data_IF_175379143012
#
_entry.id   IF_175379143012
#
_cell.length_a   1.000
_cell.length_b   1.000
_cell.length_c   1.000
_cell.angle_alpha   90.00
_cell.angle_beta   90.00
_cell.angle_gamma   90.00
#
_symmetry.space_group_name_H-M   'P 1'
#
loop_
_entity.id
_entity.type
_entity.pdbx_description
1 polymer ?
#
# COMPACT_ATOMS: atom_id res chain seq x y z
N UNK A 1 -43.09 20.21 41.74
CA UNK A 1 -42.56 19.26 41.96
C UNK A 1 -42.54 18.76 40.20
N UNK A 2 -41.19 19.41 40.34
CA UNK A 2 -40.49 19.52 38.67
C UNK A 2 -39.49 18.98 38.31
N UNK A 3 -39.97 17.41 37.42
CA UNK A 3 -38.83 16.67 36.52
C UNK A 3 -37.76 16.90 36.15
N UNK A 4 -36.58 17.55 36.67
CA UNK A 4 -35.53 17.89 35.92
C UNK A 4 -34.98 16.79 34.23
N UNK A 5 -35.40 17.18 33.49
CA UNK A 5 -35.10 16.42 31.62
C UNK A 5 -33.54 16.85 31.96
N UNK A 6 -32.74 15.78 32.43
CA UNK A 6 -30.93 15.42 32.25
C UNK A 6 -30.98 15.44 30.97
N UNK A 7 -30.23 16.62 30.34
CA UNK A 7 -29.69 16.47 28.79
C UNK A 7 -28.53 16.14 29.42
N UNK A 8 -28.21 14.79 28.50
CA UNK A 8 -26.78 14.06 28.95
C UNK A 8 -25.94 14.83 26.90
N UNK A 9 -25.71 16.37 26.48
CA UNK A 9 -24.85 16.49 25.42
C UNK A 9 -23.67 16.18 25.81
N UNK A 10 -22.83 14.93 25.79
CA UNK A 10 -21.43 14.87 25.44
C UNK A 10 -20.95 15.60 24.96
N UNK A 11 -19.55 16.28 25.19
CA UNK A 11 -18.59 16.93 24.27
C UNK A 11 -18.78 16.87 22.85
N UNK A 12 -17.99 16.84 22.59
CA UNK A 12 -17.92 17.31 20.94
C UNK A 12 -16.75 16.02 20.80
N UNK A 13 -16.81 14.83 20.52
CA UNK A 13 -16.12 13.80 20.16
C UNK A 13 -16.51 12.43 21.39
N UNK A 14 -17.68 12.70 22.52
CA UNK A 14 -18.05 11.84 23.32
C UNK A 14 -19.24 10.79 22.39
N UNK A 15 -18.29 9.46 22.01
CA UNK A 15 -19.17 8.56 21.79
C UNK A 15 -19.88 7.72 22.60
N UNK A 16 -20.99 6.99 22.04
CA UNK A 16 -21.63 6.28 23.17
C UNK A 16 -20.86 5.36 23.59
N UNK A 17 -20.90 4.76 24.72
CA UNK A 17 -20.51 3.48 24.98
C UNK A 17 -21.11 2.11 24.04
N UNK A 18 -20.89 1.27 23.57
CA UNK A 18 -21.64 -0.04 22.74
C UNK A 18 -21.22 -0.68 24.04
N UNK A 19 -22.56 -1.16 24.28
CA UNK A 19 -22.84 -2.86 25.20
C UNK A 19 -22.58 -4.23 23.88
N UNK A 20 -22.28 -5.05 24.40
CA UNK A 20 -21.95 -6.46 24.07
C UNK A 20 -23.36 -6.61 23.31
N UNK A 21 -23.61 -7.99 22.76
CA UNK A 21 -25.00 -8.30 22.59
C UNK A 21 -25.53 -8.91 23.75
N UNK A 22 -26.81 -9.21 23.66
CA UNK A 22 -27.16 -9.68 25.01
C UNK A 22 -27.88 -11.55 24.30
N UNK A 23 -27.42 -12.26 25.48
CA UNK A 23 -27.29 -13.75 25.37
C UNK A 23 -26.32 -14.43 25.02
N UNK A 24 -26.66 -15.95 24.67
CA UNK A 24 -25.41 -17.01 24.67
C UNK A 24 -24.97 -16.92 23.09
N UNK A 25 -23.80 -16.01 22.88
CA UNK A 25 -23.09 -15.52 21.54
C UNK A 25 -21.80 -16.20 21.41
N UNK A 26 -22.26 -17.01 20.63
CA UNK A 26 -20.50 -17.87 20.16
C UNK A 26 -19.48 -17.18 19.17
N UNK A 27 -18.75 -17.45 19.18
CA UNK A 27 -17.37 -17.10 18.25
C UNK A 27 -18.29 -17.21 16.64
N UNK A 28 -18.55 -18.43 16.28
CA UNK A 28 -18.85 -18.97 14.69
C UNK A 28 -20.05 -17.49 14.40
N UNK A 29 -21.21 -17.51 15.65
CA UNK A 29 -21.83 -16.53 14.83
C UNK A 29 -21.40 -15.18 14.81
N UNK A 30 -20.67 -14.42 15.89
CA UNK A 30 -20.14 -13.65 15.21
C UNK A 30 -19.40 -13.17 14.52
N UNK A 31 -18.53 -13.93 13.93
CA UNK A 31 -18.00 -14.28 12.69
C UNK A 31 -18.41 -14.25 11.27
N UNK A 32 -19.43 -15.06 11.14
CA UNK A 32 -20.53 -15.04 9.52
C UNK A 32 -21.13 -13.77 10.16
N UNK A 33 -21.21 -12.85 11.58
CA UNK A 33 -22.36 -11.93 11.09
C UNK A 33 -21.16 -10.85 10.50
N UNK A 34 -19.92 -10.57 11.12
CA UNK A 34 -19.43 -9.42 10.30
C UNK A 34 -19.10 -9.82 9.06
N UNK A 35 -19.02 -11.27 8.61
CA UNK A 35 -18.94 -11.76 7.23
C UNK A 35 -19.89 -10.89 6.57
N UNK A 36 -21.33 -11.61 6.97
CA UNK A 36 -22.54 -10.45 6.59
C UNK A 36 -22.56 -9.23 6.39
N UNK A 37 -22.46 -8.52 7.58
CA UNK A 37 -22.23 -7.09 7.60
C UNK A 37 -21.19 -6.31 6.90
N UNK A 38 -20.09 -6.71 6.88
CA UNK A 38 -18.83 -6.89 5.88
C UNK A 38 -19.51 -6.67 4.27
N UNK A 39 -20.05 -7.77 3.61
CA UNK A 39 -20.93 -7.43 2.43
C UNK A 39 -21.83 -6.25 2.51
N UNK A 40 -22.91 -6.06 2.88
CA UNK A 40 -23.85 -5.36 3.19
C UNK A 40 -23.92 -3.90 3.92
N UNK A 41 -22.16 -3.86 4.26
CA UNK A 41 -21.78 -2.47 4.50
C UNK A 41 -22.48 -1.67 5.97
N UNK A 42 -22.45 -2.86 6.62
CA UNK A 42 -23.34 -2.19 7.65
C UNK A 42 -22.48 -2.07 9.19
N UNK A 43 -21.50 -1.14 9.46
CA UNK A 43 -20.31 -1.24 10.35
C UNK A 43 -20.70 -0.72 11.86
N UNK A 44 -21.76 -0.62 11.73
CA UNK A 44 -22.72 -0.07 13.22
C UNK A 44 -22.25 -1.79 13.71
N UNK A 45 -23.07 -2.32 12.89
CA UNK A 45 -23.16 -4.31 13.21
C UNK A 45 -21.99 -4.92 13.63
N UNK A 46 -20.91 -4.83 12.66
CA UNK A 46 -19.52 -5.08 12.69
C UNK A 46 -18.97 -4.98 14.18
N UNK A 47 -19.47 -3.27 14.27
CA UNK A 47 -18.44 -2.64 15.68
C UNK A 47 -18.98 -3.72 16.88
N UNK A 48 -20.23 -3.59 16.59
CA UNK A 48 -21.11 -4.80 18.29
C UNK A 48 -20.75 -5.80 18.21
N UNK A 49 -20.29 -6.88 16.83
CA UNK A 49 -19.78 -8.08 16.96
C UNK A 49 -18.30 -8.19 17.29
N UNK A 50 -17.55 -7.13 17.31
CA UNK A 50 -16.11 -7.09 17.41
C UNK A 50 -16.05 -6.70 18.97
N UNK A 51 -16.91 -5.85 19.54
CA UNK A 51 -17.26 -5.83 20.78
C UNK A 51 -17.70 -6.66 21.90
N UNK A 52 -18.28 -7.18 21.26
CA UNK A 52 -19.24 -8.83 21.91
C UNK A 52 -17.84 -10.02 22.08
N UNK A 53 -17.40 -9.83 20.63
CA UNK A 53 -16.19 -10.44 20.72
C UNK A 53 -14.95 -10.27 21.95
N UNK A 54 -14.54 -9.01 21.86
CA UNK A 54 -13.69 -8.59 23.25
C UNK A 54 -14.37 -9.04 24.41
N UNK A 55 -15.46 -9.18 24.95
CA UNK A 55 -16.00 -9.08 26.28
C UNK A 55 -16.15 -10.68 26.52
N UNK A 56 -16.27 -11.58 25.24
CA UNK A 56 -16.71 -12.79 25.39
C UNK A 56 -15.34 -13.65 26.33
N UNK A 57 -14.15 -13.10 25.94
CA UNK A 57 -13.01 -13.38 26.10
C UNK A 57 -12.52 -14.37 25.10
N UNK A 58 -10.91 -14.82 25.31
CA UNK A 58 -10.41 -15.80 24.29
C UNK A 58 -10.72 -15.58 22.74
N UNK A 59 -10.89 -14.71 22.47
CA UNK A 59 -11.03 -14.18 20.65
C UNK A 59 -10.06 -13.21 20.45
N UNK A 60 -9.16 -12.68 21.03
CA UNK A 60 -7.98 -11.63 20.72
C UNK A 60 -7.47 -12.26 19.45
N UNK A 61 -6.79 -12.99 19.70
CA UNK A 61 -6.04 -13.77 18.36
C UNK A 61 -7.32 -14.36 17.12
N UNK A 62 -8.25 -14.07 17.34
CA UNK A 62 -9.22 -13.91 15.76
C UNK A 62 -9.47 -12.91 15.28
N UNK A 63 -9.68 -11.84 15.84
CA UNK A 63 -10.51 -10.36 15.47
C UNK A 63 -9.49 -10.08 14.37
N UNK A 64 -8.14 -9.97 14.40
CA UNK A 64 -6.89 -9.88 13.23
C UNK A 64 -7.63 -10.70 12.34
N UNK A 65 -6.79 -11.95 12.27
CA UNK A 65 -6.84 -12.70 10.66
C UNK A 65 -9.08 -12.24 10.56
N UNK A 66 -9.78 -12.39 10.91
CA UNK A 66 -10.62 -12.03 9.93
C UNK A 66 -11.14 -10.86 9.59
N UNK A 67 -10.83 -9.55 10.33
CA UNK A 67 -10.61 -8.86 9.54
C UNK A 67 -9.77 -8.61 8.23
N UNK A 68 -8.68 -9.12 8.20
CA UNK A 68 -8.02 -9.24 7.04
C UNK A 68 -8.69 -10.19 6.16
N UNK A 69 -8.94 -11.24 6.39
CA UNK A 69 -10.01 -12.12 5.09
C UNK A 69 -11.27 -11.13 4.82
N UNK A 70 -11.91 -10.98 5.69
CA UNK A 70 -12.69 -9.54 4.68
C UNK A 70 -12.59 -8.65 3.68
N UNK A 71 -11.17 -7.95 4.63
CA UNK A 71 -10.69 -7.29 3.54
C UNK A 71 -10.00 -7.50 1.76
N UNK A 72 -9.87 -8.53 2.13
CA UNK A 72 -9.49 -9.42 1.02
C UNK A 72 -10.13 -10.35 -0.53
N UNK A 73 -11.86 -10.06 0.40
CA UNK A 73 -12.98 -11.22 -0.54
C UNK A 73 -13.24 -9.96 -1.57
N UNK A 74 -13.21 -10.47 -2.87
CA UNK A 74 -13.03 -10.02 -4.35
C UNK A 74 -14.02 -8.75 -4.04
N UNK A 75 -14.52 -8.58 -3.58
CA UNK A 75 -15.98 -7.33 -3.68
C UNK A 75 -15.24 -6.03 -3.12
N UNK A 76 -14.07 -6.08 -1.87
CA UNK A 76 -13.18 -5.08 -2.47
C UNK A 76 -12.26 -5.03 -3.12
N UNK A 77 -11.77 -5.67 -4.44
CA UNK A 77 -11.26 -5.37 -5.17
C UNK A 77 -11.10 -3.80 -5.72
N UNK A 78 -10.80 -2.93 -5.65
CA UNK A 78 -10.35 -1.33 -6.09
C UNK A 78 -10.51 -0.24 -4.71
N UNK A 79 -10.47 -1.10 -3.59
CA UNK A 79 -10.89 0.00 -2.38
C UNK A 79 -9.84 -0.90 -1.11
N UNK A 80 -8.13 -1.01 -1.78
CA UNK A 80 -7.13 -1.48 -1.61
C UNK A 80 -6.72 -0.96 -0.25
N UNK A 81 -7.06 0.07 -0.34
CA UNK A 81 -5.95 1.23 1.56
C UNK A 81 -6.88 -0.02 2.61
N UNK A 82 -8.10 -0.31 2.27
CA UNK A 82 -8.19 -1.28 3.71
C UNK A 82 -7.70 -2.05 4.02
N UNK A 83 -6.32 -2.69 3.33
CA UNK A 83 -5.60 -3.85 3.59
C UNK A 83 -4.42 -3.18 4.21
N UNK A 84 -4.11 -1.98 3.78
CA UNK A 84 -3.13 -1.24 4.57
C UNK A 84 -3.50 -0.64 6.26
N UNK A 85 -4.98 -0.57 6.24
CA UNK A 85 -5.59 0.10 7.75
C UNK A 85 -5.48 -1.01 8.37
N UNK A 86 -6.22 -1.87 7.90
CA UNK A 86 -6.02 -3.04 8.86
C UNK A 86 -4.55 -3.48 9.60
N UNK A 87 -3.80 -3.27 9.06
CA UNK A 87 -1.87 -3.33 8.89
C UNK A 87 -2.02 -2.38 9.90
N UNK A 88 -2.24 -0.95 10.11
CA UNK A 88 -2.07 -0.24 10.80
C UNK A 88 -2.52 -0.50 12.44
N UNK A 89 -3.57 -0.85 12.42
CA UNK A 89 -4.47 -1.40 13.52
C UNK A 89 -3.72 -2.65 14.23
N UNK A 90 -3.52 -3.23 13.31
CA UNK A 90 -2.65 -4.53 13.68
C UNK A 90 -1.43 -4.02 14.88
N UNK A 91 -0.97 -3.45 13.81
CA UNK A 91 0.67 -2.79 14.34
C UNK A 91 0.47 -1.94 15.95
N UNK A 92 -0.59 -0.86 15.55
CA UNK A 92 -0.92 -0.12 17.23
C UNK A 92 -1.27 -1.37 18.06
N UNK A 93 -2.36 -2.57 17.65
CA UNK A 93 -2.58 -3.26 18.48
C UNK A 93 -1.51 -3.96 19.71
N UNK A 94 -0.63 -4.13 18.35
CA UNK A 94 0.72 -5.35 18.89
C UNK A 94 1.66 -3.91 19.72
N UNK A 95 1.63 -2.80 19.58
CA UNK A 95 2.02 -1.86 20.45
C UNK A 95 1.68 -1.37 21.54
N UNK A 96 0.02 -1.40 21.90
CA UNK A 96 -0.27 -0.62 22.74
C UNK A 96 -1.31 -1.70 24.02
N UNK A 97 -1.43 -2.75 22.88
CA UNK A 97 -2.66 -3.95 23.54
C UNK A 97 -3.82 -3.28 23.43
N UNK A 98 -4.80 -4.28 23.94
CA UNK A 98 -6.49 -4.55 23.83
C UNK A 98 -6.47 -3.57 25.13
N UNK A 99 -6.12 -3.14 26.06
CA UNK A 99 -6.69 -2.64 27.18
C UNK A 99 -6.33 -1.28 26.78
N UNK A 100 -5.81 -0.71 25.93
CA UNK A 100 -5.56 0.94 25.58
C UNK A 100 -6.59 1.06 24.18
N UNK A 101 -6.06 -0.02 23.53
CA UNK A 101 -6.51 0.03 21.81
C UNK A 101 -8.20 -0.55 21.42
N UNK A 102 -8.63 -0.85 22.41
CA UNK A 102 -9.84 -1.77 21.95
C UNK A 102 -11.10 -0.59 21.42
N UNK A 103 -11.23 0.37 21.58
CA UNK A 103 -12.34 1.20 21.08
C UNK A 103 -12.00 1.82 19.56
N UNK A 104 -10.75 1.88 19.69
CA UNK A 104 -10.13 2.63 18.30
C UNK A 104 -10.16 1.12 17.24
N UNK A 105 -9.86 -0.10 17.63
CA UNK A 105 -9.88 -0.97 16.77
C UNK A 105 -10.84 -1.64 16.46
N UNK A 106 -11.71 -1.56 17.26
CA UNK A 106 -13.36 -1.91 17.19
C UNK A 106 -14.02 -1.08 15.86
N UNK A 107 -13.70 -0.10 16.63
CA UNK A 107 -14.46 1.13 15.78
C UNK A 107 -13.85 1.57 14.07
N UNK A 108 -12.49 1.37 13.78
CA UNK A 108 -12.04 1.91 12.73
C UNK A 108 -11.78 0.44 12.15
N UNK A 109 -11.99 -0.72 12.36
CA UNK A 109 -11.71 -1.83 11.65
C UNK A 109 -13.16 -2.30 10.87
N UNK A 110 -14.99 -1.69 12.29
CA UNK A 110 -15.71 -1.91 11.64
C UNK A 110 -16.05 -0.69 10.37
N UNK A 111 -15.90 0.16 10.37
CA UNK A 111 -15.92 1.19 9.45
C UNK A 111 -14.74 0.43 7.88
N UNK A 112 -13.87 0.34 8.58
CA UNK A 112 -12.86 -0.02 7.21
C UNK A 112 -13.74 -1.21 6.74
N UNK A 113 -14.29 -2.39 7.18
CA UNK A 113 -15.29 -3.17 6.62
C UNK A 113 -16.29 -2.87 6.17
N UNK A 114 -16.87 -1.90 7.16
CA UNK A 114 -18.58 -1.18 6.69
C UNK A 114 -18.57 -0.68 5.56
N UNK A 115 -16.99 0.41 4.76
CA UNK A 115 -17.13 1.53 4.11
C UNK A 115 -18.25 1.29 3.01
N UNK A 116 -18.64 2.15 2.48
CA UNK A 116 -19.14 2.15 1.08
C UNK A 116 -18.27 1.87 -0.23
N UNK A 117 -18.70 0.94 -0.94
CA UNK A 117 -18.10 0.33 -1.67
C UNK A 117 -19.42 0.64 -2.90
N UNK A 118 -19.15 1.58 -3.81
CA UNK A 118 -19.97 1.85 -4.98
C UNK A 118 -20.19 0.95 -5.77
N UNK A 119 -20.93 0.71 -6.63
CA UNK A 119 -21.24 0.39 -7.23
C UNK A 119 -20.09 -0.40 -8.71
N UNK A 120 -19.91 -1.52 -8.87
CA UNK A 120 -18.36 -1.90 -9.70
C UNK A 120 -18.52 -1.44 -11.00
N UNK A 121 -17.72 -0.46 -11.87
CA UNK A 121 -17.28 -0.43 -12.72
C UNK A 121 -17.41 -1.82 -13.65
N UNK A 122 -17.55 -1.33 -15.59
CA UNK A 122 -17.39 -3.40 -16.15
C UNK A 122 -15.77 -3.85 -15.55
N UNK A 123 -14.93 -2.70 -15.98
CA UNK A 123 -13.76 -3.78 -15.78
C UNK A 123 -13.67 -3.87 -14.04
N UNK A 124 -13.78 -3.58 -13.37
CA UNK A 124 -13.87 -3.60 -11.64
C UNK A 124 -14.42 -5.20 -11.71
N UNK A 125 -16.02 -5.19 -12.29
CA UNK A 125 -16.19 -6.31 -12.21
C UNK A 125 -15.86 -7.91 -13.01
N UNK A 126 -15.38 -6.88 -13.88
CA UNK A 126 -14.30 -8.18 -14.68
C UNK A 126 -13.01 -8.65 -13.65
N UNK A 127 -12.44 -7.96 -13.06
CA UNK A 127 -11.21 -8.25 -12.04
C UNK A 127 -12.15 -8.79 -10.44
N UNK A 128 -13.21 -8.52 -10.16
CA UNK A 128 -13.66 -9.41 -8.87
C UNK A 128 -14.25 -10.73 -9.40
N UNK A 129 -14.65 -10.89 -10.75
CA UNK A 129 -15.27 -12.28 -10.97
C UNK A 129 -13.88 -13.07 -11.40
N UNK A 130 -13.11 -12.30 -11.91
CA UNK A 130 -11.35 -13.28 -12.03
C UNK A 130 -10.59 -13.70 -11.12
N UNK A 131 -10.79 -12.67 -9.71
CA UNK A 131 -10.66 -13.30 -8.62
C UNK A 131 -11.33 -14.39 -7.71
N UNK A 132 -12.62 -14.10 -7.99
CA UNK A 132 -13.44 -14.73 -7.51
C UNK A 132 -13.45 -16.81 -7.99
N UNK A 133 -12.77 -16.33 -9.06
CA UNK A 133 -12.58 -17.69 -10.11
C UNK A 133 -11.15 -18.34 -9.47
N UNK A 134 -10.11 -17.84 -8.76
CA UNK A 134 -9.09 -17.95 -8.21
C UNK A 134 -9.64 -18.60 -6.67
N UNK A 135 -10.41 -18.36 -5.91
CA UNK A 135 -10.36 -18.73 -4.59
C UNK A 135 -10.35 -20.24 -4.64
N UNK A 136 -10.88 -21.34 -4.93
CA UNK A 136 -10.92 -22.28 -4.63
C UNK A 136 -8.91 -22.95 -5.24
N UNK A 137 -8.26 -22.26 -5.85
CA UNK A 137 -6.60 -22.18 -6.02
C UNK A 137 -5.99 -21.89 -5.25
N UNK A 138 -6.32 -21.05 -4.63
CA UNK A 138 -5.29 -20.12 -3.15
C UNK A 138 -5.76 -21.00 -2.11
N UNK A 139 -7.03 -21.78 -1.88
CA UNK A 139 -7.44 -22.66 -0.88
C UNK A 139 -6.68 -23.80 -1.17
N UNK A 140 -6.60 -24.25 -2.16
CA UNK A 140 -5.62 -25.25 -2.24
C UNK A 140 -4.16 -25.55 -2.24
N UNK A 141 -3.76 -24.03 -2.64
CA UNK A 141 -2.25 -23.85 -2.12
C UNK A 141 -2.05 -23.99 -0.98
N UNK A 142 -2.79 -23.48 -0.14
CA UNK A 142 -2.90 -23.28 1.53
C UNK A 142 -3.17 -24.60 1.92
N UNK A 143 -3.70 -25.10 1.23
CA UNK A 143 -3.30 -26.65 2.04
C UNK A 143 -2.63 -27.47 1.65
N UNK A 144 -2.12 -27.51 0.25
CA UNK A 144 -0.85 -28.24 -0.09
C UNK A 144 -0.30 -27.16 -0.56
N UNK A 145 0.85 -26.52 -0.35
CA UNK A 145 1.97 -25.77 -0.70
C UNK A 145 2.33 -26.25 -1.84
N UNK A 146 2.89 -25.62 -3.31
CA UNK A 146 3.66 -25.96 -3.96
C UNK A 146 5.38 -26.77 -3.82
N UNK A 147 5.54 -27.77 -4.38
CA UNK A 147 6.83 -28.09 -3.76
C UNK A 147 7.85 -27.80 -5.43
N UNK A 148 7.20 -26.91 -6.05
CA UNK A 148 7.68 -27.00 -7.23
C UNK A 148 8.54 -25.71 -6.97
N UNK A 149 10.21 -25.69 -7.23
CA UNK A 149 11.10 -24.25 -7.01
C UNK A 149 11.46 -24.68 -8.49
N UNK A 150 10.69 -23.39 -9.42
CA UNK A 150 11.43 -22.83 -9.90
C UNK A 150 11.59 -22.06 -9.80
N UNK A 151 12.92 -21.45 -11.40
CA UNK A 151 13.76 -20.38 -11.09
C UNK A 151 12.52 -18.60 -10.91
N UNK A 152 12.77 -18.07 -10.42
CA UNK A 152 11.80 -16.77 -10.47
C UNK A 152 12.19 -15.65 -11.20
N UNK A 153 11.97 -15.52 -12.49
CA UNK A 153 11.94 -14.57 -13.43
C UNK A 153 11.07 -13.20 -13.04
N UNK A 154 12.29 -12.63 -12.37
CA UNK A 154 11.47 -11.26 -11.85
C UNK A 154 11.63 -10.13 -12.64
N UNK A 155 11.86 -9.91 -14.16
CA UNK A 155 11.90 -9.80 -15.16
C UNK A 155 10.29 -9.50 -15.79
N UNK A 156 9.91 -10.93 -16.20
CA UNK A 156 8.59 -11.33 -16.61
C UNK A 156 7.56 -11.11 -15.57
N UNK A 157 8.07 -11.38 -14.40
CA UNK A 157 6.73 -11.28 -13.29
C UNK A 157 6.68 -9.37 -13.51
N UNK A 158 7.39 -8.44 -13.44
CA UNK A 158 7.40 -7.07 -13.67
C UNK A 158 6.65 -6.78 -14.72
N UNK A 159 7.17 -7.58 -16.32
CA UNK A 159 6.33 -7.01 -17.11
C UNK A 159 4.81 -7.62 -17.16
N UNK A 160 4.92 -8.72 -16.75
CA UNK A 160 3.26 -9.44 -16.47
C UNK A 160 2.27 -8.23 -15.62
N UNK A 161 2.78 -7.78 -14.40
CA UNK A 161 2.38 -6.64 -13.51
C UNK A 161 1.67 -5.42 -14.33
N UNK A 162 2.73 -4.62 -14.73
CA UNK A 162 2.65 -3.20 -15.47
C UNK A 162 1.98 -3.86 -17.22
N UNK A 163 1.91 -4.77 -17.13
CA UNK A 163 1.35 -4.95 -19.19
C UNK A 163 -0.01 -4.54 -19.89
N UNK A 164 -0.91 -3.26 -18.80
CA UNK A 164 -2.24 -3.04 -18.91
C UNK A 164 -2.93 -3.81 -19.29
N UNK A 165 -3.48 -4.96 -19.73
CA UNK A 165 -4.12 -6.13 -19.67
C UNK A 165 -4.42 -7.04 -17.96
N UNK A 166 -5.29 -6.65 -17.96
CA UNK A 166 -6.40 -7.73 -16.78
C UNK A 166 -5.90 -9.40 -16.23
N UNK A 167 -5.68 -9.96 -17.64
CA UNK A 167 -5.36 -11.16 -17.69
C UNK A 167 -3.71 -11.80 -17.58
N UNK A 168 -3.09 -10.86 -18.39
CA UNK A 168 -1.71 -11.32 -17.42
C UNK A 168 -1.39 -10.70 -16.66
N UNK A 169 -1.37 -9.42 -15.62
CA UNK A 169 -1.53 -9.26 -14.69
C UNK A 169 -1.65 -9.93 -13.70
N UNK A 170 -3.05 -10.51 -13.40
CA UNK A 170 -3.63 -11.50 -12.35
C UNK A 170 -3.17 -12.76 -13.12
N UNK A 171 -2.59 -13.27 -14.05
CA UNK A 171 -2.12 -14.87 -14.45
C UNK A 171 -0.71 -14.33 -13.96
N UNK A 172 0.40 -13.52 -14.35
CA UNK A 172 1.40 -13.31 -13.56
C UNK A 172 1.88 -13.70 -12.61
N UNK A 173 0.64 -13.28 -11.10
CA UNK A 173 1.14 -13.51 -9.74
C UNK A 173 -0.01 -14.67 -9.71
N UNK A 174 -0.88 -15.51 -10.42
CA UNK A 174 -1.02 -16.93 -10.67
C UNK A 174 0.51 -17.52 -10.65
N UNK A 175 0.88 -17.44 -12.17
CA UNK A 175 2.04 -18.36 -11.93
C UNK A 175 3.50 -18.41 -11.21
N UNK A 176 3.74 -16.90 -10.43
CA UNK A 176 4.46 -17.04 -9.35
C UNK A 176 4.01 -17.91 -8.43
N UNK A 177 2.92 -17.79 -7.84
CA UNK A 177 2.52 -18.82 -6.50
C UNK A 177 2.35 -20.36 -7.35
N UNK A 178 1.81 -20.32 -8.39
CA UNK A 178 1.84 -22.23 -8.63
C UNK A 178 3.68 -22.56 -8.65
N UNK A 179 4.50 -21.69 -9.16
CA UNK A 179 5.69 -22.48 -9.09
C UNK A 179 6.46 -22.05 -7.81
N UNK A 180 5.91 -21.88 -6.71
CA UNK A 180 6.05 -21.83 -5.41
C UNK A 180 7.42 -21.25 -4.96
N UNK A 181 6.95 -19.33 -5.34
CA UNK A 181 7.64 -18.24 -4.92
C UNK A 181 7.37 -17.72 -3.83
N UNK A 182 7.56 -17.61 -2.77
CA UNK A 182 7.97 -17.30 -1.34
C UNK A 182 6.74 -15.38 -1.57
N UNK A 183 6.03 -15.39 -1.14
CA UNK A 183 5.31 -14.41 -1.19
C UNK A 183 6.18 -13.07 -0.38
N UNK A 184 7.06 -13.16 0.60
CA UNK A 184 7.89 -12.47 0.71
C UNK A 184 8.69 -11.77 -0.70
N UNK A 185 9.59 -12.76 -1.61
CA UNK A 185 10.14 -12.60 -2.81
C UNK A 185 9.05 -11.58 -3.57
N UNK A 186 7.88 -11.87 -4.08
CA UNK A 186 6.97 -11.53 -4.96
C UNK A 186 6.67 -10.37 -4.07
N UNK A 187 6.93 -9.65 -3.21
CA UNK A 187 6.38 -8.32 -2.63
C UNK A 187 7.04 -7.75 -2.85
N UNK A 188 8.46 -7.91 -2.11
CA UNK A 188 9.85 -7.07 -2.72
C UNK A 188 9.88 -7.05 -4.18
N UNK A 189 9.74 -7.90 -4.87
CA UNK A 189 9.41 -7.17 -6.17
C UNK A 189 8.52 -6.62 -6.67
N UNK A 190 7.17 -6.30 -6.20
CA UNK A 190 6.32 -5.18 -6.23
C UNK A 190 6.54 -4.04 -5.92
N UNK A 191 7.44 -4.11 -4.44
CA UNK A 191 7.84 -2.65 -4.01
C UNK A 191 9.19 -2.15 -5.03
N UNK A 192 9.82 -2.83 -4.96
CA UNK A 192 10.83 -2.89 -6.03
C UNK A 192 10.07 -2.05 -7.69
N UNK A 193 9.11 -2.61 -7.70
CA UNK A 193 8.82 -2.32 -9.11
C UNK A 193 7.80 -0.55 -8.77
N UNK A 194 7.11 -0.42 -7.59
CA UNK A 194 7.07 0.59 -7.32
C UNK A 194 7.70 1.72 -7.25
N UNK A 195 8.70 1.76 -6.40
CA UNK A 195 10.14 2.48 -6.61
C UNK A 195 10.65 2.64 -7.87
N UNK A 196 10.75 1.82 -8.52
CA UNK A 196 11.75 1.73 -9.95
C UNK A 196 10.14 3.08 -10.44
N UNK A 197 9.25 2.76 -10.60
CA UNK A 197 8.33 3.56 -11.19
C UNK A 197 8.34 4.71 -10.67
N UNK A 198 8.18 4.94 -9.62
CA UNK A 198 8.30 6.37 -8.78
C UNK A 198 9.65 7.07 -8.88
N UNK A 199 10.79 6.81 -9.07
CA UNK A 199 11.77 6.85 -9.96
C UNK A 199 11.97 7.63 -11.03
N UNK A 200 11.10 7.28 -12.21
CA UNK A 200 11.55 7.28 -13.66
C UNK A 200 10.16 8.41 -14.11
N UNK A 201 9.36 8.63 -12.96
CA UNK A 201 8.39 9.13 -13.27
C UNK A 201 8.52 10.33 -13.75
N UNK A 202 7.54 11.40 -14.71
CA UNK A 202 8.38 12.10 -15.68
C UNK A 202 7.70 13.39 -14.55
N UNK A 203 8.64 14.41 -14.56
CA UNK A 203 8.34 15.56 -13.94
C UNK A 203 6.67 15.94 -14.03
N UNK A 204 6.76 16.10 -15.42
CA UNK A 204 5.40 16.83 -15.64
C UNK A 204 4.40 16.00 -15.43
N UNK A 205 4.29 15.06 -14.62
CA UNK A 205 3.33 14.32 -14.29
C UNK A 205 2.51 14.36 -12.89
N UNK A 206 1.41 15.37 -12.63
CA UNK A 206 1.41 15.80 -11.30
C UNK A 206 0.81 15.08 -10.82
N UNK A 207 -0.50 14.15 -11.51
CA UNK A 207 -1.63 13.76 -10.85
C UNK A 207 -0.95 11.95 -10.29
N UNK A 208 -0.32 11.91 -10.55
CA UNK A 208 0.42 10.36 -10.58
C UNK A 208 0.86 10.32 -9.09
N UNK A 209 1.64 10.99 -8.56
CA UNK A 209 2.68 10.78 -7.12
C UNK A 209 2.00 9.96 -6.19
N UNK A 210 0.74 9.96 -5.90
CA UNK A 210 0.07 9.74 -4.91
C UNK A 210 0.01 8.31 -5.15
N UNK A 211 -0.46 7.69 -6.45
CA UNK A 211 -0.27 6.30 -6.81
C UNK A 211 0.50 5.63 -6.65
N UNK A 212 2.10 6.57 -6.98
CA UNK A 212 3.28 5.66 -6.97
C UNK A 212 3.47 5.21 -5.74
N UNK A 213 2.98 6.01 -4.46
CA UNK A 213 3.28 6.07 -2.95
C UNK A 213 2.24 4.82 -2.34
N UNK A 214 1.26 4.82 -2.93
CA UNK A 214 0.37 3.84 -2.36
C UNK A 214 0.61 2.28 -2.94
N UNK A 215 0.76 2.26 -4.13
CA UNK A 215 1.39 0.92 -4.77
C UNK A 215 2.54 0.36 -3.75
N UNK A 216 3.78 1.10 -3.72
CA UNK A 216 4.79 0.75 -2.72
C UNK A 216 4.51 0.30 -0.87
N UNK A 217 3.46 1.39 -0.91
CA UNK A 217 2.78 1.31 0.52
C UNK A 217 1.68 0.08 0.80
N UNK A 218 0.93 -0.49 -0.19
CA UNK A 218 0.01 -1.56 -0.33
C UNK A 218 0.76 -2.45 -0.69
N UNK A 219 1.62 -2.83 -1.67
CA UNK A 219 2.84 -4.31 -1.89
C UNK A 219 3.11 -4.81 -0.40
N UNK A 220 4.05 -3.36 0.30
CA UNK A 220 4.38 -3.93 1.70
C UNK A 220 3.92 -4.21 2.44
N UNK A 221 2.19 -4.07 2.63
CA UNK A 221 1.28 -3.57 3.60
C UNK A 221 0.65 -6.00 3.91
N UNK A 222 1.15 -6.54 2.39
CA UNK A 222 1.05 -7.71 2.12
C UNK A 222 2.09 -8.51 3.41
N UNK A 223 3.07 -7.96 3.95
CA UNK A 223 3.73 -8.94 4.72
C UNK A 223 2.92 -8.64 6.11
N UNK A 224 2.50 -7.57 6.66
CA UNK A 224 1.71 -7.52 8.09
C UNK A 224 0.51 -8.73 7.75
N UNK A 225 -0.17 -8.68 6.59
CA UNK A 225 -1.57 -9.72 6.56
C UNK A 225 -0.78 -10.87 6.25
N UNK A 226 0.69 -11.46 5.80
CA UNK A 226 0.81 -12.16 6.18
C UNK A 226 1.66 -13.23 7.33
N UNK A 227 1.81 -12.10 7.89
CA UNK A 227 2.08 -12.11 9.65
C UNK A 227 0.83 -12.82 10.62
N UNK A 228 -0.03 -11.71 10.66
CA UNK A 228 -1.09 -11.91 11.17
C UNK A 228 -2.63 -12.58 10.62
N UNK A 229 -2.45 -13.08 9.57
CA UNK A 229 -3.70 -13.94 8.64
C UNK A 229 -3.35 -14.60 7.85
N UNK A 230 -1.76 -15.42 8.11
CA UNK A 230 -1.37 -16.32 6.93
C UNK A 230 -1.27 -16.11 5.54
N UNK A 231 -1.27 -17.34 4.66
CA UNK A 231 -0.67 -17.57 3.35
C UNK A 231 -1.93 -17.39 2.52
N UNK A 232 -3.35 -17.47 2.97
CA UNK A 232 -4.20 -17.72 1.88
C UNK A 232 -4.58 -15.89 2.09
N UNK A 233 -4.59 -15.26 3.28
CA UNK A 233 -5.17 -13.87 2.84
C UNK A 233 -4.17 -13.44 2.48
N UNK A 234 -2.52 -13.34 2.12
CA UNK A 234 -1.53 -12.67 1.56
C UNK A 234 -1.64 -13.12 0.09
N UNK A 235 -2.04 -14.58 0.05
CA UNK A 235 -2.08 -14.45 -1.81
C UNK A 235 -3.40 -13.91 -2.38
N UNK A 236 -4.44 -13.69 -1.72
CA UNK A 236 -5.70 -13.03 -2.10
C UNK A 236 -4.94 -11.68 -2.42
N UNK A 237 -4.56 -11.42 -0.88
CA UNK A 237 -3.96 -9.73 -0.93
C UNK A 237 -2.62 -9.51 -2.11
N UNK A 238 -2.51 -10.51 -2.96
CA UNK A 238 -0.89 -9.96 -3.72
C UNK A 238 -2.01 -9.64 -5.53
N UNK A 239 -2.95 -10.39 -5.61
CA UNK A 239 -4.16 -9.93 -6.33
C UNK A 239 -4.89 -8.30 -6.32
N UNK A 240 -5.22 -8.03 -5.07
CA UNK A 240 -5.72 -6.47 -4.72
C UNK A 240 -4.08 -5.56 -5.38
N UNK A 241 -2.86 -5.60 -5.02
CA UNK A 241 -2.35 -4.87 -5.40
C UNK A 241 -1.87 -5.08 -6.49
N UNK A 242 -1.54 -6.03 -7.10
CA UNK A 242 -1.73 -6.19 -8.70
C UNK A 242 -2.73 -5.61 -9.26
N UNK A 243 -4.34 -5.37 -8.84
CA UNK A 243 -5.09 -4.70 -9.19
C UNK A 243 -5.19 -3.25 -9.16
N UNK A 244 -3.84 -2.88 -8.32
CA UNK A 244 -3.45 -1.59 -8.38
C UNK A 244 -2.96 -0.91 -9.23
N UNK A 245 -1.52 -1.69 -9.32
CA UNK A 245 -1.14 -1.28 -10.67
C UNK A 245 -1.43 -1.82 -11.86
N UNK A 246 -2.45 -2.49 -12.18
CA UNK A 246 -3.18 -2.54 -13.68
C UNK A 246 -4.42 -1.31 -13.34
N UNK A 247 -4.79 -0.73 -12.15
CA UNK A 247 -5.69 0.64 -11.93
C UNK A 247 -4.74 1.54 -12.46
N UNK A 248 -3.60 1.84 -12.16
CA UNK A 248 -2.59 2.83 -12.41
C UNK A 248 -1.95 2.64 -13.95
N UNK A 249 -2.27 1.84 -14.78
CA UNK A 249 -2.00 1.53 -16.17
C UNK A 249 -1.77 3.06 -16.53
N UNK A 250 -2.78 3.75 -16.04
CA UNK A 250 -2.61 5.05 -16.93
C UNK A 250 -1.60 6.32 -16.53
N UNK A 251 -1.06 5.86 -15.93
CA UNK A 251 0.18 6.47 -15.85
C UNK A 251 1.47 5.87 -16.62
N UNK A 252 1.23 4.88 -17.17
CA UNK A 252 1.54 4.76 -18.61
C UNK A 252 3.39 5.15 -18.32
N UNK A 253 3.95 4.66 -17.64
CA UNK A 253 5.08 4.20 -16.97
C UNK A 253 6.15 3.47 -18.14
N UNK A 254 7.03 3.51 -19.08
CA UNK A 254 7.58 2.66 -19.47
C UNK A 254 8.37 1.28 -18.62
N UNK A 255 7.97 0.06 -19.18
CA UNK A 255 8.95 -0.85 -17.74
C UNK A 255 10.08 -1.09 -18.31
N UNK A 256 11.07 -1.62 -17.12
CA UNK A 256 12.92 -1.57 -17.34
C UNK A 256 12.84 -2.71 -16.87
N UNK A 257 13.95 -3.83 -17.01
CA UNK A 257 13.91 -4.84 -16.21
C UNK A 257 14.50 -4.36 -14.67
N UNK A 258 14.59 -4.49 -13.59
CA UNK A 258 15.07 -4.57 -12.41
C UNK A 258 16.32 -5.15 -11.94
N UNK A 259 16.43 -6.69 -12.88
CA UNK A 259 18.09 -6.74 -12.85
C UNK A 259 18.78 -5.84 -13.25
N UNK A 260 18.34 -4.90 -14.04
CA UNK A 260 19.20 -4.15 -14.76
C UNK A 260 19.84 -3.03 -13.87
N UNK A 261 21.41 -3.36 -13.92
CA UNK A 261 22.10 -2.06 -12.83
C UNK A 261 21.71 -0.77 -13.72
N UNK A 262 21.54 0.35 -12.85
CA UNK A 262 20.97 1.75 -13.49
C UNK A 262 22.85 2.05 -13.94
N UNK A 263 22.81 3.69 -13.91
CA UNK A 263 23.64 4.45 -14.49
C UNK A 263 24.58 4.16 -13.32
N UNK A 264 25.85 4.30 -13.16
CA UNK A 264 27.22 4.05 -12.36
C UNK A 264 27.72 5.28 -12.14
N UNK A 265 27.17 6.61 -12.42
CA UNK A 265 28.23 7.97 -12.62
C UNK A 265 27.94 8.43 -11.26
N UNK A 266 29.09 8.32 -10.26
CA UNK A 266 29.25 8.97 -9.09
C UNK A 266 28.71 10.51 -9.02
N UNK A 267 29.00 11.11 -8.11
CA UNK A 267 28.89 12.31 -7.80
C UNK A 267 30.35 13.12 -7.99
N UNK A 268 29.65 14.50 -8.57
CA UNK A 268 31.07 15.14 -8.32
C UNK A 268 31.14 16.17 -7.14
N UNK A 269 30.87 15.88 -6.41
CA UNK A 269 30.84 16.46 -4.89
C UNK A 269 32.15 15.83 -4.05
N UNK A 270 33.37 17.03 -3.71
CA UNK A 270 33.93 16.75 -3.10
C UNK A 270 34.00 15.74 -2.34
N UNK A 271 32.85 15.58 -1.42
CA UNK A 271 32.79 14.73 0.09
C UNK A 271 31.53 14.18 -0.07
N UNK A 272 31.52 13.81 0.86
CA UNK A 272 29.90 13.01 1.69
C UNK A 272 29.12 14.43 2.02
N UNK A 273 29.19 15.58 3.13
CA UNK A 273 28.62 16.39 3.59
C UNK A 273 28.47 17.11 2.20
N UNK A 274 29.43 17.63 0.72
CA UNK A 274 28.73 18.75 0.10
C UNK A 274 27.69 17.42 -0.44
N UNK A 275 28.01 16.17 -0.76
CA UNK A 275 26.76 15.49 -1.37
C UNK A 275 25.07 15.69 -0.84
N UNK A 276 25.35 15.49 0.21
CA UNK A 276 24.02 15.33 1.26
C UNK A 276 23.50 16.56 0.84
N UNK A 277 24.38 17.77 1.22
CA UNK A 277 23.99 19.26 1.22
C UNK A 277 22.99 19.33 -0.71
N UNK A 278 23.59 18.82 -1.00
CA UNK A 278 23.07 19.25 -2.69
C UNK A 278 21.99 18.21 -2.95
N UNK A 279 21.80 16.71 -2.26
CA UNK A 279 20.26 16.63 -2.43
C UNK A 279 19.58 17.40 -1.75
N UNK A 280 19.96 17.39 -0.08
CA UNK A 280 18.63 18.40 0.47
C UNK A 280 18.54 19.99 -0.19
N UNK A 281 19.60 20.48 -0.65
CA UNK A 281 19.08 21.76 -1.05
C UNK A 281 18.03 21.75 -2.29
N UNK A 282 18.24 20.59 -3.13
CA UNK A 282 17.32 19.88 -4.38
C UNK A 282 16.19 20.08 -3.79
N UNK A 283 16.00 19.58 -2.37
CA UNK A 283 14.64 19.20 -2.34
C UNK A 283 14.07 20.50 -1.72
N UNK A 284 14.62 21.25 -1.08
CA UNK A 284 14.27 22.67 -0.20
C UNK A 284 13.57 23.32 -1.88
N UNK A 285 14.63 23.50 -2.63
CA UNK A 285 14.70 24.53 -3.80
C UNK A 285 13.75 23.70 -4.87
N UNK A 286 12.97 22.70 -4.64
CA UNK A 286 11.89 22.14 -5.60
C UNK A 286 12.51 21.94 -7.19
N UNK A 287 14.08 21.19 -6.85
CA UNK A 287 14.42 20.64 -8.72
C UNK A 287 13.96 19.05 -8.80
N UNK A 288 12.95 19.29 -8.90
CA UNK A 288 12.14 18.32 -9.36
C UNK A 288 12.75 16.91 -10.21
N UNK A 289 12.91 17.90 -11.33
CA UNK A 289 13.72 17.58 -12.97
C UNK A 289 15.27 16.74 -12.36
N UNK A 290 15.89 17.57 -11.21
CA UNK A 290 17.61 17.52 -11.33
C UNK A 290 17.61 16.32 -9.91
N UNK A 291 16.84 16.18 -8.97
CA UNK A 291 16.44 15.45 -7.59
C UNK A 291 16.97 14.09 -7.36
N UNK A 292 16.22 13.86 -8.72
CA UNK A 292 16.65 12.04 -9.20
C UNK A 292 17.87 11.44 -10.04
N UNK A 293 18.52 12.73 -10.55
CA UNK A 293 19.87 12.59 -11.14
C UNK A 293 21.03 12.82 -10.03
N UNK A 294 20.95 13.42 -8.77
CA UNK A 294 21.61 13.98 -7.84
C UNK A 294 22.22 12.81 -6.97
N UNK A 295 20.76 12.58 -6.57
CA UNK A 295 19.87 11.19 -5.16
C UNK A 295 21.02 9.88 -5.46
N UNK A 296 20.79 10.36 -7.42
CA UNK A 296 21.28 8.45 -7.90
C UNK A 296 22.96 8.53 -7.84
N UNK A 297 23.29 9.82 -8.38
CA UNK A 297 24.69 10.14 -8.15
C UNK A 297 25.70 10.00 -6.89
N UNK A 298 24.66 10.52 -5.70
CA UNK A 298 24.96 10.48 -4.34
C UNK A 298 25.09 8.87 -4.14
N UNK A 299 24.32 8.20 -4.47
CA UNK A 299 24.40 6.44 -4.01
C UNK A 299 25.55 5.33 -4.94
N UNK A 300 25.72 6.13 -6.17
CA UNK A 300 26.93 5.86 -7.01
C UNK A 300 28.61 5.61 -6.84
N UNK A 301 28.34 6.83 -5.28
CA UNK A 301 29.56 6.93 -4.82
C UNK A 301 29.69 6.14 -3.45
N UNK A 302 30.76 6.28 -3.05
CA UNK A 302 31.48 5.54 -2.37
C UNK A 302 31.34 5.84 -0.50
N UNK A 303 29.79 6.59 -0.28
CA UNK A 303 29.26 7.44 0.36
C UNK A 303 27.98 6.22 1.35
N UNK A 304 27.64 6.65 2.08
CA UNK A 304 26.91 6.11 3.43
C UNK A 304 25.36 6.03 2.75
N UNK A 305 24.32 4.95 2.22
CA UNK A 305 23.57 5.42 1.92
C UNK A 305 22.23 5.32 2.78
N UNK A 306 23.58 5.11 4.64
CA UNK A 306 22.19 4.91 5.53
C UNK A 306 22.48 6.45 6.03
N UNK A 307 23.32 7.26 5.82
CA UNK A 307 23.45 8.66 6.00
C UNK A 307 22.37 9.60 5.33
N UNK A 308 22.76 8.95 3.95
CA UNK A 308 21.18 9.55 2.85
C UNK A 308 19.85 9.09 3.33
N UNK A 309 19.47 8.02 3.75
CA UNK A 309 18.37 7.68 4.08
C UNK A 309 17.55 8.56 5.21
N UNK A 310 18.79 8.76 6.41
CA UNK A 310 18.55 9.64 7.48
C UNK A 310 18.27 10.82 7.50
N UNK A 311 18.88 11.48 6.60
CA UNK A 311 18.87 12.99 6.15
C UNK A 311 17.74 13.39 4.99
N UNK A 312 17.59 12.47 4.02
CA UNK A 312 16.28 12.67 3.51
C UNK A 312 15.49 12.47 4.32
N UNK A 313 15.12 11.39 5.29
CA UNK A 313 13.88 11.14 6.24
C UNK A 313 13.95 12.46 7.19
N UNK A 314 15.11 13.31 7.74
CA UNK A 314 14.79 13.96 8.81
C UNK A 314 14.01 15.51 7.72
N UNK A 315 14.77 15.99 7.04
CA UNK A 315 14.50 16.90 5.27
C UNK A 315 12.80 16.49 5.13
N UNK A 316 12.41 15.43 5.40
CA UNK A 316 10.80 15.20 4.58
C UNK A 316 10.05 15.30 6.08
N UNK A 317 10.70 14.91 7.22
CA UNK A 317 9.80 14.94 8.20
C UNK A 317 9.47 16.77 8.79
N UNK A 318 10.66 17.09 8.38
CA UNK A 318 11.00 18.92 9.03
C UNK A 318 9.52 19.87 8.47
N UNK A 319 9.48 19.67 7.15
CA UNK A 319 8.76 20.32 6.05
C UNK A 319 6.91 19.63 6.07
N UNK A 320 7.05 18.48 6.92
CA UNK A 320 5.40 17.79 6.58
C UNK A 320 4.31 18.29 7.49
N UNK A 321 3.29 18.81 6.10
CA UNK A 321 2.03 19.44 6.46
C UNK A 321 0.62 18.79 6.66
N UNK A 322 1.07 17.41 6.48
CA UNK A 322 -0.26 16.56 7.00
C UNK A 322 -0.63 15.82 5.60
N UNK A 323 -0.17 15.87 4.75
CA UNK A 323 -0.37 15.07 3.28
C UNK A 323 0.37 13.79 3.28
N UNK A 324 -0.22 13.02 4.60
CA UNK A 324 -0.20 11.12 4.36
C UNK A 324 1.47 11.06 3.35
N UNK A 325 2.27 11.58 3.81
CA UNK A 325 3.79 11.49 3.25
C UNK A 325 4.60 10.05 4.52
N UNK A 326 4.32 10.31 5.98
CA UNK A 326 4.64 9.36 6.36
C UNK A 326 4.43 7.77 6.51
N UNK A 327 3.46 7.48 5.63
CA UNK A 327 3.33 6.41 5.28
C UNK A 327 4.34 5.70 4.18
N UNK A 328 4.59 6.39 2.96
CA UNK A 328 5.53 6.09 2.17
C UNK A 328 7.06 6.08 2.41
N UNK A 329 7.30 7.30 3.41
CA UNK A 329 8.76 7.91 4.24
C UNK A 329 8.45 5.97 4.90
N UNK A 330 8.17 5.86 5.71
CA UNK A 330 7.96 4.32 6.84
C UNK A 330 8.28 3.55 6.10
N UNK A 331 7.69 3.12 5.06
CA UNK A 331 7.69 1.76 4.00
C UNK A 331 8.89 1.88 3.28
N UNK A 332 9.65 3.00 2.68
CA UNK A 332 10.56 3.07 2.27
C UNK A 332 11.49 2.85 3.46
N UNK A 333 12.14 3.03 4.70
CA UNK A 333 12.72 2.75 5.66
C UNK A 333 12.77 1.08 5.99
N UNK A 334 11.76 0.73 6.04
CA UNK A 334 11.44 -0.67 5.93
C UNK A 334 12.09 -1.22 5.39
N UNK A 335 11.80 -1.61 4.01
CA UNK A 335 12.13 -2.05 3.02
C UNK A 335 13.20 -1.92 2.08
N UNK A 336 13.80 -0.75 2.69
CA UNK A 336 15.49 -0.03 2.75
C UNK A 336 16.33 -1.51 3.17
N UNK A 337 15.78 -2.23 4.08
CA UNK A 337 16.51 -3.07 4.62
C UNK A 337 16.11 -4.38 4.14
N UNK A 338 14.32 -4.69 4.19
CA UNK A 338 14.48 -6.17 3.30
C UNK A 338 15.05 -6.42 2.18
N UNK A 339 15.36 -5.05 1.04
CA UNK A 339 15.95 -5.25 -0.41
C UNK A 339 17.52 -4.86 -0.57
N UNK A 340 18.19 -5.62 0.70
CA UNK A 340 19.60 -5.34 0.88
C UNK A 340 20.02 -5.94 -0.23
N UNK A 341 21.01 -5.90 -1.27
CA UNK A 341 21.92 -6.91 -1.87
C UNK A 341 20.68 -6.53 -3.89
N UNK A 342 19.84 -6.20 -3.21
CA UNK A 342 18.69 -6.27 -4.83
C UNK A 342 19.80 -4.91 -5.54
N UNK A 343 19.72 -5.19 -6.98
CA UNK A 343 20.55 -4.46 -7.58
C UNK A 343 19.05 -2.87 -7.90
N UNK A 344 18.25 -3.47 -7.87
CA UNK A 344 17.27 -2.37 -7.82
C UNK A 344 16.75 -1.41 -6.57
N UNK A 345 17.57 -1.71 -5.37
CA UNK A 345 17.52 -1.38 -4.39
C UNK A 345 17.48 0.45 -4.10
N UNK A 346 18.64 0.91 -4.83
CA UNK A 346 18.29 2.27 -5.28
C UNK A 346 17.42 3.17 -5.31
N UNK A 347 16.20 2.31 -5.97
CA UNK A 347 15.43 2.89 -6.40
C UNK A 347 14.37 3.31 -5.77
N UNK A 348 14.23 2.85 -4.45
CA UNK A 348 13.65 3.42 -3.18
C UNK A 348 13.41 5.01 -2.74
N UNK A 349 15.23 5.07 -2.89
CA UNK A 349 15.80 6.28 -2.23
C UNK A 349 15.71 7.27 -3.45
N UNK A 350 15.91 7.09 -4.47
CA UNK A 350 15.58 8.22 -5.85
C UNK A 350 14.05 8.02 -5.85
N UNK A 351 13.22 7.39 -5.85
CA UNK A 351 11.68 7.48 -6.11
C UNK A 351 11.36 8.26 -4.65
N UNK A 352 11.55 7.99 -3.37
CA UNK A 352 11.42 8.75 -2.52
C UNK A 352 11.94 10.68 -2.37
N UNK A 353 12.93 10.43 -2.68
CA UNK A 353 13.39 11.79 -2.95
C UNK A 353 12.60 12.96 -4.15
N UNK A 354 12.29 12.27 -5.32
CA UNK A 354 11.45 13.06 -6.63
C UNK A 354 10.04 13.24 -5.91
N UNK A 355 9.76 11.76 -5.00
CA UNK A 355 8.53 12.01 -4.95
C UNK A 355 8.10 13.78 -3.77
N UNK A 356 8.63 13.27 -2.96
CA UNK A 356 8.67 14.22 -1.77
C UNK A 356 8.74 15.19 -1.96
N UNK A 357 10.10 15.64 -2.89
CA UNK A 357 10.06 17.16 -3.98
C UNK A 357 9.11 17.32 -5.09
N UNK A 358 8.21 16.79 -5.25
CA UNK A 358 7.18 17.16 -6.57
C UNK A 358 5.98 17.34 -5.27
N UNK A 359 5.24 16.37 -4.69
CA UNK A 359 4.69 16.29 -3.72
C UNK A 359 4.31 17.54 -2.30
N UNK A 360 5.23 17.70 -1.73
CA UNK A 360 5.41 18.78 -0.82
C UNK A 360 4.61 20.56 -1.23
N UNK A 361 5.22 20.82 -2.68
CA UNK A 361 5.16 22.58 -2.37
C UNK A 361 4.44 22.72 -4.54
N UNK A 362 3.53 20.88 -4.94
CA UNK A 362 2.86 21.16 -6.31
C UNK A 362 1.98 21.98 -5.78
N UNK A 363 1.18 23.27 -5.46
CA UNK A 363 0.15 24.03 -5.36
C UNK A 363 -0.52 24.28 -6.40
N UNK A 364 0.16 24.14 -7.54
CA UNK A 364 0.28 24.73 -9.51
C UNK A 364 -1.01 23.80 -9.76
N UNK A 365 -2.46 24.04 -10.06
CA UNK A 365 -3.44 23.10 -10.22
C UNK A 365 -3.06 22.67 -11.98
N UNK A 366 -2.71 24.35 -12.70
CA UNK A 366 -1.85 24.05 -14.04
C UNK A 366 -1.63 22.88 -14.78
N UNK A 367 -0.77 22.37 -13.38
CA UNK A 367 -0.46 20.57 -14.16
C UNK A 367 -1.19 19.79 -14.33
N UNK A 368 -2.09 19.63 -13.36
CA UNK A 368 -3.38 18.36 -13.22
C UNK A 368 -4.20 18.73 -14.18
N UNK A 369 -4.22 20.23 -14.68
CA UNK A 369 -4.54 20.56 -15.97
C UNK A 369 -4.19 20.53 -16.98
N UNK A 370 -3.06 20.87 -17.54
CA UNK A 370 -2.34 20.42 -18.93
C UNK A 370 -1.93 18.83 -18.93
N UNK A 371 -1.77 18.01 -17.55
CA UNK A 371 -2.37 16.29 -18.05
C UNK A 371 -3.40 15.94 -18.62
N UNK A 372 -4.75 16.59 -18.10
CA UNK A 372 -5.69 16.46 -18.98
C UNK A 372 -6.07 16.49 -19.92
N UNK A 373 -5.58 18.07 -20.40
CA UNK A 373 -5.75 18.36 -21.93
C UNK A 373 -4.83 17.76 -22.44
N UNK A 374 -3.54 17.19 -21.97
CA UNK A 374 -2.90 16.26 -22.97
C UNK A 374 -3.71 15.10 -23.07
N UNK A 375 -3.73 14.18 -22.27
CA UNK A 375 -5.14 13.01 -22.45
C UNK A 375 -5.92 13.42 -23.11
N UNK A 376 -6.47 14.46 -22.90
CA UNK A 376 -8.28 14.43 -24.19
C UNK A 376 -7.35 15.05 -25.84
N UNK A 377 -6.24 14.69 -25.51
CA UNK A 377 -5.81 15.23 -26.98
C UNK A 377 -4.89 13.84 -27.76
N UNK A 378 -5.43 12.91 -26.80
CA UNK A 378 -4.78 11.68 -27.07
C UNK A 378 -3.07 11.42 -26.95
N UNK A 379 -2.27 12.59 -26.20
CA UNK A 379 -1.30 12.33 -26.10
C UNK A 379 -0.99 11.37 -25.11
N UNK A 380 -0.10 10.85 -24.41
CA UNK A 380 0.23 9.59 -23.84
C UNK A 380 1.47 10.15 -22.61
N UNK A 381 1.16 9.70 -21.52
CA UNK A 381 2.90 9.62 -21.32
C UNK A 381 4.31 9.34 -21.23
N UNK A 382 3.86 8.40 -22.89
CA UNK A 382 5.39 8.10 -23.16
C UNK A 382 5.73 8.91 -24.63
N UNK A 383 5.07 10.67 -24.56
CA UNK A 383 5.30 11.53 -25.45
C UNK A 383 6.10 12.38 -24.18
N UNK A 384 6.22 12.03 -23.18
CA UNK A 384 7.00 13.02 -22.09
C UNK A 384 7.77 12.43 -21.57
N UNK A 385 8.70 11.11 -22.36
CA UNK A 385 9.47 10.96 -22.03
C UNK A 385 10.41 10.77 -23.27
N UNK A 386 9.85 11.37 -24.09
CA UNK A 386 10.66 12.03 -26.01
C UNK A 386 11.01 13.49 -25.60
N UNK A 387 10.91 14.31 -24.51
CA UNK A 387 11.10 15.70 -24.36
C UNK A 387 12.06 15.35 -23.26
#
# INVERSE_FOLDING_TARGET
MNQKIGSSHGRAGDRPAIDPLPGEITWEKLERWIRVFSVDREWEGIEKCLITARRLGDHDDKILPLAYECVVEPFFLGHNESLLYIGYLAELLEQFGWDVAEELVCNLTAKILGRGRGAPDEIRREGIAKLESLEDFIADLAANPSTQTADFDEDAFVAGIVSGDLDDTFDTVTKALKAGVEINRIVSTMVLLGADRMARTPASMSPGWWELGREISLASSIRTALRFAGFQVAAKALYHVAWQFFSDRWLNIRQTPLSTLRSTTPSEAPNEDEAIEAVINAIETIQIQEIGRITRQYLNSDFSDDRLLSELGQSILKDDNGWDILNTLRTTFDEWQLCQGHPARNQLLVGLARWTTDVRKNTNSDSAARTAQRFARGETAVDLYEQ
#
